data_IF_223608986973
#
_entry.id   IF_223608986973
#
_cell.length_a   1.000
_cell.length_b   1.000
_cell.length_c   1.000
_cell.angle_alpha   90.00
_cell.angle_beta   90.00
_cell.angle_gamma   90.00
#
_symmetry.space_group_name_H-M   'P 1'
#
loop_
_entity.id
_entity.type
_entity.pdbx_description
1 polymer ?
#
# COMPACT_ATOMS: atom_id res chain seq x y z
N UNK A 1 -16.28 13.15 17.21
CA UNK A 1 -16.27 13.98 15.82
C UNK A 1 -15.34 13.13 15.03
N UNK A 2 -15.61 12.41 13.64
CA UNK A 2 -14.85 11.31 13.36
C UNK A 2 -14.38 12.23 12.11
N UNK A 3 -13.32 12.11 12.26
CA UNK A 3 -12.53 12.57 10.73
C UNK A 3 -12.55 11.36 9.85
N UNK A 4 -12.91 11.18 8.98
CA UNK A 4 -12.95 10.70 7.37
C UNK A 4 -12.02 10.80 7.08
N UNK A 5 -10.82 10.31 6.94
CA UNK A 5 -9.50 10.74 6.11
C UNK A 5 -9.84 9.81 4.83
N UNK A 6 -10.35 11.21 4.13
CA UNK A 6 -10.84 10.53 2.40
C UNK A 6 -9.34 9.92 1.91
N UNK A 7 -9.22 9.62 0.96
CA UNK A 7 -8.35 8.62 -0.06
C UNK A 7 -8.05 10.05 -1.06
N UNK A 8 -6.82 10.18 -0.58
CA UNK A 8 -5.99 11.35 -1.70
C UNK A 8 -4.96 10.56 -2.06
N UNK A 9 -5.45 9.85 -3.24
CA UNK A 9 -4.22 9.38 -3.68
C UNK A 9 -3.14 10.20 -4.73
N UNK A 10 -1.74 10.21 -3.96
CA UNK A 10 -0.72 11.07 -4.63
C UNK A 10 -0.24 10.05 -5.40
N UNK A 11 0.52 10.45 -6.71
CA UNK A 11 1.31 9.66 -8.00
C UNK A 11 2.42 9.98 -7.87
N UNK A 12 3.28 8.75 -7.39
CA UNK A 12 4.78 9.23 -7.16
C UNK A 12 5.45 8.71 -8.46
N UNK A 13 6.26 9.14 -9.34
CA UNK A 13 6.95 9.08 -10.16
C UNK A 13 8.48 8.73 -9.98
N UNK A 14 9.12 7.27 -10.61
CA UNK A 14 10.22 6.41 -10.12
C UNK A 14 10.80 6.80 -11.07
N UNK A 15 12.44 6.59 -10.95
CA UNK A 15 13.61 6.87 -12.02
C UNK A 15 13.34 5.85 -13.39
N UNK A 16 13.15 4.69 -13.28
CA UNK A 16 12.23 3.48 -13.55
C UNK A 16 11.48 4.22 -15.03
N UNK A 17 10.67 5.71 -14.86
CA UNK A 17 9.54 5.90 -15.33
C UNK A 17 8.07 5.83 -15.26
N UNK A 18 8.52 4.30 -14.40
CA UNK A 18 6.97 4.32 -13.46
C UNK A 18 6.48 4.74 -12.87
N UNK A 19 5.15 5.03 -12.45
CA UNK A 19 4.15 5.46 -11.38
C UNK A 19 3.18 4.47 -10.54
N UNK A 20 3.56 4.62 -9.22
CA UNK A 20 2.42 4.15 -8.66
C UNK A 20 1.95 4.78 -7.53
N UNK A 21 1.01 4.77 -6.86
CA UNK A 21 0.09 5.59 -5.61
C UNK A 21 1.41 4.99 -4.45
N UNK A 22 1.43 7.00 -3.66
CA UNK A 22 1.54 6.69 -2.19
C UNK A 22 1.09 5.78 -1.47
N UNK A 23 2.10 4.71 -0.94
CA UNK A 23 1.81 3.52 0.34
C UNK A 23 2.35 4.05 1.18
N UNK A 24 1.97 4.50 2.52
CA UNK A 24 1.91 4.67 3.89
C UNK A 24 2.71 3.74 4.57
N UNK A 25 2.41 2.61 4.62
CA UNK A 25 2.74 1.75 5.22
C UNK A 25 3.83 0.33 3.96
N UNK A 26 4.30 0.78 2.86
CA UNK A 26 5.50 0.58 2.35
C UNK A 26 6.41 1.56 3.08
N UNK A 27 6.55 2.75 3.35
CA UNK A 27 7.12 3.44 3.72
C UNK A 27 7.67 2.93 5.33
N UNK A 28 6.37 3.26 6.46
CA UNK A 28 6.63 2.80 7.54
C UNK A 28 7.12 1.33 7.30
N UNK A 29 7.50 0.15 6.63
CA UNK A 29 7.96 -0.70 7.29
C UNK A 29 9.42 -0.49 6.51
N UNK A 30 9.43 0.19 5.49
CA UNK A 30 11.42 0.69 5.05
C UNK A 30 11.89 1.28 6.14
N UNK A 31 11.13 2.18 6.84
CA UNK A 31 11.14 2.57 7.89
C UNK A 31 11.71 2.63 9.61
N UNK A 32 11.09 1.57 9.65
CA UNK A 32 10.85 0.96 10.70
C UNK A 32 12.87 -0.40 10.47
N UNK A 33 12.63 -0.78 9.24
CA UNK A 33 13.60 -1.97 8.92
C UNK A 33 14.93 -1.09 8.98
N UNK A 34 14.78 -0.11 8.72
CA UNK A 34 16.29 1.06 8.92
C UNK A 34 16.55 1.17 10.32
N UNK A 35 15.45 1.75 10.98
CA UNK A 35 15.61 1.60 12.21
C UNK A 35 16.28 0.63 13.00
N UNK A 36 15.57 -0.67 12.71
CA UNK A 36 15.79 -1.31 13.42
C UNK A 36 17.07 -2.01 13.06
N UNK A 37 17.70 -1.75 11.59
CA UNK A 37 19.02 -2.42 11.76
C UNK A 37 20.18 -1.38 12.39
N UNK A 38 19.82 0.30 12.97
CA UNK A 38 20.53 0.31 13.65
C UNK A 38 20.79 0.80 15.00
N UNK A 39 19.37 -0.23 15.90
CA UNK A 39 19.32 -0.82 17.04
C UNK A 39 18.48 0.33 17.90
N UNK A 40 17.76 1.15 16.81
CA UNK A 40 16.70 2.33 17.17
C UNK A 40 15.18 1.76 18.11
N UNK A 41 15.13 1.83 18.98
CA UNK A 41 14.05 1.17 19.80
C UNK A 41 12.64 1.77 19.75
N UNK A 42 12.79 2.96 19.19
CA UNK A 42 11.48 4.17 19.16
C UNK A 42 10.88 3.66 17.33
N UNK A 43 10.09 2.97 17.27
CA UNK A 43 9.40 2.09 16.05
C UNK A 43 8.08 3.10 15.85
N UNK A 44 7.34 3.57 16.82
CA UNK A 44 7.02 4.58 16.68
C UNK A 44 7.29 5.95 15.98
N UNK A 45 7.87 6.20 16.20
CA UNK A 45 8.63 7.88 15.22
C UNK A 45 8.47 7.14 14.00
N UNK A 46 8.77 5.74 13.29
CA UNK A 46 8.43 5.29 11.61
C UNK A 46 7.14 6.09 11.39
N UNK A 47 6.52 5.70 12.19
CA UNK A 47 4.70 6.07 12.35
C UNK A 47 4.51 7.92 11.61
N UNK A 48 5.22 8.11 12.69
CA UNK A 48 5.08 9.93 13.08
C UNK A 48 5.80 10.47 11.79
N UNK A 49 6.88 9.76 10.77
CA UNK A 49 7.72 9.93 9.93
C UNK A 49 6.87 10.35 8.88
N UNK A 50 6.00 8.74 9.04
CA UNK A 50 5.26 8.54 7.37
C UNK A 50 4.07 9.15 7.08
N UNK A 51 3.50 9.97 8.80
CA UNK A 51 2.25 11.04 8.66
C UNK A 51 2.60 12.45 8.54
N UNK A 52 4.05 12.57 8.68
CA UNK A 52 4.46 13.97 8.32
C UNK A 52 4.64 14.19 6.82
N UNK A 53 5.61 13.26 6.50
CA UNK A 53 5.35 12.96 4.79
C UNK A 53 3.85 12.89 4.15
N UNK A 54 2.82 12.14 4.58
CA UNK A 54 1.87 12.20 3.98
C UNK A 54 1.06 13.58 3.90
N UNK A 55 1.23 13.92 4.91
CA UNK A 55 0.34 15.27 5.42
C UNK A 55 1.45 16.90 4.02
N UNK A 56 3.03 16.32 4.11
CA UNK A 56 3.39 17.47 3.38
C UNK A 56 2.92 16.94 1.90
N UNK A 57 3.18 15.89 1.43
CA UNK A 57 2.32 15.52 -0.21
C UNK A 57 0.99 15.95 0.10
N UNK A 58 0.35 15.98 0.57
CA UNK A 58 -1.21 16.37 0.32
C UNK A 58 -1.25 17.84 0.44
N UNK A 59 -0.38 18.49 1.33
CA UNK A 59 -0.27 20.26 1.24
C UNK A 59 0.09 20.58 -0.09
N UNK A 60 1.04 19.74 -0.73
CA UNK A 60 1.83 20.09 -2.11
C UNK A 60 1.35 19.84 -2.97
N UNK A 61 0.07 19.29 -2.66
CA UNK A 61 -1.11 19.33 -3.73
C UNK A 61 -2.14 20.28 -3.85
N UNK A 62 -2.48 20.71 -2.72
CA UNK A 62 -3.44 21.86 -2.17
C UNK A 62 -2.70 23.06 -2.51
N UNK A 63 -1.67 23.76 -2.30
CA UNK A 63 -0.88 24.60 -1.87
C UNK A 63 -0.58 25.11 -3.43
N UNK A 64 -0.57 24.79 -4.12
CA UNK A 64 0.04 25.16 -5.67
C UNK A 64 -0.72 25.25 -7.24
N UNK A 65 -1.11 26.25 -8.01
CA UNK A 65 -1.87 25.91 -9.29
C UNK A 65 -1.44 24.83 -10.18
N UNK A 66 -1.14 23.87 -9.94
CA UNK A 66 0.04 22.83 -10.68
C UNK A 66 -0.79 21.60 -10.13
N UNK A 67 -2.14 21.32 -10.95
CA UNK A 67 -2.91 20.07 -11.06
C UNK A 67 -2.04 19.20 -11.86
N UNK A 68 -1.55 18.02 -11.44
CA UNK A 68 -0.36 17.19 -12.55
C UNK A 68 0.92 17.30 -12.12
N UNK A 69 1.40 17.85 -11.20
CA UNK A 69 2.76 17.75 -10.40
C UNK A 69 3.01 16.53 -10.14
N UNK A 70 3.77 15.69 -10.47
CA UNK A 70 4.33 14.17 -10.47
C UNK A 70 5.17 14.28 -9.35
N UNK A 71 5.21 13.90 -8.00
CA UNK A 71 6.09 13.55 -6.77
C UNK A 71 7.05 12.66 -7.59
N UNK A 72 8.31 13.29 -7.25
CA UNK A 72 9.49 12.03 -7.47
C UNK A 72 9.86 11.32 -6.55
N UNK A 73 10.17 10.21 -6.51
CA UNK A 73 10.49 9.30 -5.51
C UNK A 73 11.91 9.82 -4.37
N UNK A 74 12.73 9.81 -5.06
CA UNK A 74 13.82 11.24 -4.90
C UNK A 74 13.46 12.19 -3.53
N UNK A 75 12.40 12.71 -3.91
CA UNK A 75 12.30 14.16 -2.91
C UNK A 75 11.32 13.35 -1.99
N UNK A 76 10.67 12.30 -2.16
CA UNK A 76 10.58 11.74 -0.32
C UNK A 76 11.45 10.85 0.09
N UNK A 77 12.43 10.26 -0.43
CA UNK A 77 13.76 9.83 0.02
C UNK A 77 14.04 10.94 1.10
N UNK A 78 14.39 11.95 0.47
CA UNK A 78 15.50 13.42 0.46
C UNK A 78 14.51 13.72 1.65
N UNK A 79 13.39 14.11 1.60
CA UNK A 79 12.79 14.39 2.88
C UNK A 79 12.26 13.51 3.97
N UNK A 80 12.25 11.98 3.90
CA UNK A 80 12.68 11.46 5.01
C UNK A 80 14.08 11.17 5.86
N UNK A 81 15.02 11.18 4.47
CA UNK A 81 16.36 11.18 5.17
C UNK A 81 16.76 13.00 6.37
N UNK A 82 16.38 13.69 5.60
CA UNK A 82 16.41 15.14 6.76
C UNK A 82 15.54 15.24 7.42
N UNK A 83 14.28 14.43 7.60
CA UNK A 83 13.31 14.05 9.04
C UNK A 83 14.16 13.16 10.39
N UNK A 84 14.88 12.52 9.46
CA UNK A 84 15.30 11.54 10.79
C UNK A 84 17.05 11.81 10.77
N UNK A 85 17.54 13.03 10.22
CA UNK A 85 18.54 13.80 10.58
C UNK A 85 18.66 15.10 11.48
N UNK A 86 17.31 15.47 11.23
CA UNK A 86 17.11 16.63 12.21
C UNK A 86 16.41 15.88 13.54
N UNK A 87 15.77 14.74 13.63
CA UNK A 87 15.11 13.96 14.68
C UNK A 87 16.23 13.49 15.67
N UNK A 88 17.64 13.50 15.00
CA UNK A 88 18.63 13.11 15.81
C UNK A 88 18.88 11.32 15.59
N UNK A 89 18.71 10.56 13.83
CA UNK A 89 18.51 9.51 13.91
C UNK A 89 19.76 9.47 12.18
N UNK A 90 20.44 9.88 12.28
CA UNK A 90 21.58 9.57 11.42
C UNK A 90 21.92 8.66 10.97
N UNK A 91 22.06 7.42 11.55
CA UNK A 91 22.75 6.10 11.08
C UNK A 91 21.47 5.45 10.29
N UNK A 92 19.92 6.00 10.94
CA UNK A 92 19.10 5.25 10.43
C UNK A 92 19.06 5.86 9.07
N UNK A 93 19.43 7.26 9.08
CA UNK A 93 19.09 8.13 7.82
C UNK A 93 19.50 7.58 6.69
N UNK A 94 21.41 7.32 6.72
CA UNK A 94 22.20 6.49 6.18
C UNK A 94 21.68 5.07 5.85
N UNK A 95 21.26 4.49 6.31
CA UNK A 95 20.70 2.93 5.79
C UNK A 95 19.76 3.19 5.06
N UNK A 96 18.72 3.88 5.31
CA UNK A 96 17.48 4.31 4.98
C UNK A 96 17.92 4.62 3.57
N UNK A 97 18.98 5.46 3.32
CA UNK A 97 19.27 6.16 2.33
C UNK A 97 20.15 4.93 1.26
N UNK A 98 20.45 4.16 1.95
CA UNK A 98 21.30 2.40 1.71
C UNK A 98 20.36 1.92 1.14
N UNK A 99 19.33 1.64 1.54
CA UNK A 99 18.08 0.95 1.26
C UNK A 99 17.26 1.63 -0.12
N UNK A 100 17.03 2.72 0.21
CA UNK A 100 16.72 3.34 -1.46
C UNK A 100 17.15 2.65 -2.72
N UNK A 101 16.44 1.69 -2.91
CA UNK A 101 16.81 0.63 -3.86
C UNK A 101 16.85 1.54 -5.50
N UNK A 102 17.88 1.75 -5.70
CA UNK A 102 18.47 2.37 -7.07
C UNK A 102 16.99 2.39 -7.96
N UNK A 103 16.43 3.27 -8.30
CA UNK A 103 15.04 3.07 -8.72
C UNK A 103 14.68 2.87 -10.53
N UNK A 104 16.43 2.58 -11.00
CA UNK A 104 16.29 2.38 -12.18
C UNK A 104 16.61 0.85 -12.99
N UNK A 105 16.84 -0.08 -11.82
CA UNK A 105 17.47 -1.24 -12.05
C UNK A 105 16.70 -1.65 -12.85
N UNK A 106 16.13 -2.11 -13.84
CA UNK A 106 15.48 -2.82 -14.70
C UNK A 106 16.33 -4.14 -14.69
N UNK A 107 15.94 -4.93 -13.48
CA UNK A 107 16.08 -6.63 -13.59
C UNK A 107 17.27 -7.12 -13.37
N UNK A 108 16.74 -7.47 -11.80
CA UNK A 108 17.93 -8.19 -11.56
C UNK A 108 17.17 -9.59 -10.44
N UNK A 109 15.76 -9.58 -10.74
CA UNK A 109 15.07 -10.63 -10.02
C UNK A 109 14.46 -11.41 -11.34
N UNK A 110 14.91 -12.56 -10.88
CA UNK A 110 14.07 -13.72 -11.79
C UNK A 110 13.17 -14.34 -11.41
N UNK A 111 12.06 -15.21 -12.14
CA UNK A 111 10.53 -15.35 -11.07
C UNK A 111 11.13 -16.24 -9.81
N UNK A 112 12.67 -16.82 -10.07
CA UNK A 112 12.86 -17.56 -8.85
C UNK A 112 13.24 -17.34 -7.45
N UNK A 113 13.36 -15.51 -7.48
CA UNK A 113 13.84 -15.06 -6.54
C UNK A 113 12.58 -14.22 -5.94
N UNK A 114 11.59 -14.31 -6.68
CA UNK A 114 10.21 -13.36 -6.01
C UNK A 114 9.62 -13.96 -4.91
N UNK A 115 9.70 -15.01 -4.59
CA UNK A 115 9.33 -15.70 -3.05
C UNK A 115 10.12 -15.13 -2.26
N UNK A 116 11.74 -15.46 -2.17
CA UNK A 116 12.46 -14.87 -1.27
C UNK A 116 12.50 -13.30 -1.01
N UNK A 117 12.60 -12.53 -2.20
CA UNK A 117 12.33 -11.16 -2.36
C UNK A 117 10.85 -10.90 -1.68
N UNK A 118 9.86 -11.33 -2.10
CA UNK A 118 8.57 -10.79 -1.38
C UNK A 118 8.51 -11.36 0.53
N UNK A 119 9.23 -12.23 0.74
CA UNK A 119 9.27 -12.99 2.05
C UNK A 119 10.35 -11.75 2.51
N UNK A 120 11.52 -11.52 2.33
CA UNK A 120 12.49 -10.12 2.85
C UNK A 120 12.00 -8.86 2.85
N UNK A 121 10.87 -8.50 2.17
CA UNK A 121 10.67 -7.16 1.78
C UNK A 121 9.15 -7.37 2.88
N UNK A 122 8.08 -7.99 2.72
CA UNK A 122 6.95 -8.16 3.03
C UNK A 122 6.69 -8.95 4.39
N UNK A 123 8.09 -9.54 4.91
CA UNK A 123 7.57 -10.33 5.87
C UNK A 123 6.57 -11.25 6.34
N UNK A 124 6.85 -11.69 5.22
CA UNK A 124 5.36 -12.92 5.05
C UNK A 124 5.68 -14.31 5.54
N UNK A 125 5.72 -14.65 6.55
CA UNK A 125 5.37 -15.75 7.20
C UNK A 125 5.04 -16.89 6.53
N UNK A 126 4.81 -17.93 6.56
CA UNK A 126 3.83 -19.68 6.20
C UNK A 126 3.32 -19.62 4.87
N UNK A 127 1.99 -19.94 4.85
CA UNK A 127 1.51 -20.33 3.49
C UNK A 127 0.82 -18.80 2.90
N UNK A 128 0.61 -17.83 3.14
CA UNK A 128 -0.13 -16.88 2.91
C UNK A 128 1.09 -16.17 1.73
N UNK A 129 2.28 -15.99 2.10
CA UNK A 129 3.04 -15.44 1.35
C UNK A 129 3.11 -16.40 -0.14
N UNK A 130 3.92 -17.39 0.44
CA UNK A 130 3.88 -18.79 -0.86
C UNK A 130 2.49 -18.52 -1.91
N UNK A 131 1.32 -18.09 -1.12
CA UNK A 131 0.37 -17.65 -2.10
C UNK A 131 0.38 -16.77 -2.91
N UNK A 132 0.61 -15.66 -2.00
CA UNK A 132 1.04 -14.28 -2.97
C UNK A 132 2.45 -14.60 -4.16
N UNK A 133 3.59 -15.50 -3.57
CA UNK A 133 4.25 -15.08 -4.51
C UNK A 133 4.14 -15.78 -5.86
N UNK A 134 3.03 -17.36 -5.80
CA UNK A 134 2.73 -17.78 -7.11
C UNK A 134 1.60 -16.72 -7.99
N UNK A 135 1.00 -16.35 -7.25
CA UNK A 135 0.07 -15.39 -8.09
C UNK A 135 1.38 -14.00 -9.07
N UNK A 136 2.23 -13.93 -8.39
CA UNK A 136 3.21 -12.65 -8.98
C UNK A 136 4.13 -13.05 -9.89
N UNK A 137 4.38 -14.68 -9.51
CA UNK A 137 4.90 -15.19 -10.65
C UNK A 137 4.25 -16.10 -11.78
N UNK A 138 2.86 -16.07 -11.56
CA UNK A 138 2.21 -16.57 -12.77
C UNK A 138 1.86 -15.07 -13.77
N UNK A 139 1.88 -13.84 -13.07
CA UNK A 139 1.56 -12.53 -13.19
C UNK A 139 2.58 -12.09 -14.58
N UNK A 140 4.16 -12.42 -14.12
CA UNK A 140 5.39 -12.40 -14.65
C UNK A 140 5.71 -13.44 -15.97
N UNK A 141 4.62 -14.62 -15.84
CA UNK A 141 5.06 -15.48 -16.79
C UNK A 141 4.06 -15.16 -18.03
N UNK A 142 2.56 -14.89 -17.79
CA UNK A 142 1.84 -14.23 -18.35
C UNK A 142 2.24 -13.31 -19.47
N UNK A 143 2.98 -12.33 -18.89
CA UNK A 143 3.49 -10.88 -19.47
C UNK A 143 4.88 -11.19 -20.34
N UNK A 144 5.62 -12.20 -20.11
CA UNK A 144 6.55 -12.79 -20.72
C UNK A 144 7.91 -12.35 -19.82
N UNK A 145 7.94 -12.10 -18.62
CA UNK A 145 9.09 -11.17 -18.06
C UNK A 145 10.04 -12.17 -17.93
N UNK A 146 11.30 -12.64 -18.33
CA UNK A 146 12.34 -13.07 -18.00
C UNK A 146 12.92 -12.64 -16.99
N UNK A 147 13.11 -11.31 -16.69
CA UNK A 147 13.84 -10.47 -15.70
C UNK A 147 12.63 -9.31 -15.39
N UNK A 148 12.89 -9.13 -14.24
CA UNK A 148 11.37 -7.96 -13.60
C UNK A 148 12.62 -6.96 -12.59
N UNK A 149 11.77 -5.80 -12.15
CA UNK A 149 12.06 -5.23 -11.53
C UNK A 149 11.56 -5.84 -9.73
N UNK A 150 12.40 -5.39 -9.15
CA UNK A 150 11.95 -5.57 -7.84
C UNK A 150 10.05 -4.72 -7.32
N UNK A 151 10.43 -3.15 -7.65
CA UNK A 151 9.11 -2.91 -8.08
C UNK A 151 8.03 -3.60 -8.45
N UNK A 152 8.16 -3.64 -10.21
CA UNK A 152 6.81 -4.54 -10.46
C UNK A 152 6.65 -5.60 -9.73
N UNK A 153 7.58 -6.48 -8.92
CA UNK A 153 6.91 -7.85 -8.37
C UNK A 153 6.36 -7.33 -6.85
N UNK A 154 6.79 -6.05 -6.19
CA UNK A 154 5.74 -5.51 -5.28
C UNK A 154 4.50 -5.01 -5.93
N UNK A 155 4.13 -4.24 -6.86
CA UNK A 155 3.31 -3.69 -7.81
C UNK A 155 2.52 -5.05 -7.70
N UNK A 156 2.47 -6.08 -8.45
CA UNK A 156 1.98 -6.95 -8.47
C UNK A 156 1.26 -7.56 -7.01
N UNK A 157 2.49 -7.98 -5.92
CA UNK A 157 2.38 -8.60 -4.89
C UNK A 157 0.95 -7.70 -4.01
N UNK A 158 1.57 -6.33 -4.06
CA UNK A 158 0.01 -5.22 -3.67
C UNK A 158 -1.75 -5.54 -4.65
N UNK A 159 -1.63 -5.54 -5.54
CA UNK A 159 -2.30 -5.30 -6.83
C UNK A 159 -3.22 -6.97 -6.18
N UNK A 160 -2.38 -8.06 -5.85
CA UNK A 160 -3.01 -9.43 -5.36
C UNK A 160 -4.06 -9.02 -4.00
N UNK A 161 -2.91 -8.30 -3.24
CA UNK A 161 -3.61 -8.27 -1.60
C UNK A 161 -4.40 -7.72 -1.47
N UNK A 162 -5.11 -6.33 -2.53
CA UNK A 162 -5.79 -5.22 -2.60
C UNK A 162 -7.03 -6.25 -3.54
N UNK A 163 -7.30 -7.12 -4.80
CA UNK A 163 -7.86 -7.47 -4.84
C UNK A 163 -8.67 -9.01 -4.02
N UNK A 164 -7.18 -9.55 -2.98
CA UNK A 164 -7.79 -10.40 -2.12
C UNK A 164 -8.67 -9.71 -1.34
N UNK A 165 -8.55 -8.80 -0.61
CA UNK A 165 -9.44 -7.98 0.44
C UNK A 165 -10.73 -7.10 -0.02
N UNK A 166 -10.49 -6.90 -1.34
CA UNK A 166 -12.03 -6.77 -1.92
C UNK A 166 -12.96 -8.01 -2.00
N UNK A 167 -12.15 -8.60 -2.46
CA UNK A 167 -13.71 -10.21 -2.26
C UNK A 167 -13.73 -10.94 -1.45
N UNK A 168 -13.11 -10.34 0.06
CA UNK A 168 -12.93 -10.47 1.56
C UNK A 168 -14.49 -9.60 2.00
N UNK A 169 -14.94 -8.54 1.22
CA UNK A 169 -15.87 -7.85 1.59
C UNK A 169 -17.41 -8.66 1.19
N UNK A 170 -17.48 -9.04 2.24
CA UNK A 170 -18.97 -9.80 2.25
C UNK A 170 -20.30 -9.10 1.67
N UNK A 171 -21.21 -9.03 1.19
CA UNK A 171 -22.40 -8.73 0.51
C UNK A 171 -23.14 -8.06 2.28
N UNK A 172 -23.14 -7.01 2.26
CA UNK A 172 -24.09 -6.65 2.80
C UNK A 172 -25.65 -6.97 2.49
N UNK A 173 -26.08 -7.28 4.14
CA UNK A 173 -27.15 -8.50 4.14
C UNK A 173 -28.54 -7.34 3.25
N UNK A 174 -29.02 -7.06 2.20
CA UNK A 174 -30.11 -6.56 1.37
C UNK A 174 -30.81 -6.42 2.91
N UNK A 175 -31.60 -5.54 3.38
CA UNK A 175 -32.53 -5.37 4.13
C UNK A 175 -34.18 -5.80 3.52
N UNK A 176 -34.59 -7.13 4.50
CA UNK A 176 -35.60 -7.94 4.03
C UNK A 176 -36.67 -6.58 3.37
N UNK A 177 -37.24 -7.13 2.28
CA UNK A 177 -38.21 -6.13 1.98
C UNK A 177 -39.65 -6.60 3.02
N UNK A 178 -40.20 -4.99 3.62
CA UNK A 178 -41.03 -5.54 4.23
C UNK A 178 -42.30 -6.11 4.11
N UNK A 179 -42.74 -7.29 4.79
CA UNK A 179 -44.09 -8.43 4.12
C UNK A 179 -45.27 -6.98 4.16
N UNK A 180 -45.68 -7.02 2.84
CA UNK A 180 -47.09 -6.68 2.94
C UNK A 180 -48.01 -7.35 3.82
N UNK A 181 -48.68 -6.56 4.75
CA UNK A 181 -50.15 -6.96 5.38
C UNK A 181 -51.21 -7.15 4.60
N UNK A 182 -51.05 -7.83 3.89
CA UNK A 182 -52.91 -8.59 3.57
C UNK A 182 -54.02 -8.24 4.37
N UNK A 183 -54.37 -6.95 3.85
CA UNK A 183 -55.49 -6.39 4.69
C UNK A 183 -56.71 -7.78 3.90
N UNK A 184 -57.12 -8.49 5.15
CA UNK A 184 -58.91 -8.98 4.65
C UNK A 184 -60.40 -7.82 4.75
N UNK A 185 -60.51 -7.27 3.60
CA UNK A 185 -61.92 -6.98 3.62
C UNK A 185 -63.52 -7.64 4.54
N UNK A 186 -63.78 -7.13 5.10
CA UNK A 186 -65.03 -7.53 6.44
C UNK A 186 -66.08 -8.12 5.23
N UNK A 187 -66.55 -9.43 6.22
CA UNK A 187 -67.83 -9.24 6.39
C UNK A 187 -68.80 -10.57 5.30
N UNK A 188 -69.26 -11.66 6.16
CA UNK A 188 -70.38 -12.42 5.87
C UNK A 188 -70.87 -13.12 6.79
N UNK A 189 -71.99 -12.95 7.26
CA UNK A 189 -72.55 -13.84 8.56
C UNK A 189 -72.52 -14.86 8.69
N UNK A 190 -72.57 -16.29 9.17
CA UNK A 190 -72.98 -17.36 9.21
C UNK A 190 -74.48 -16.95 9.79
N UNK A 191 -75.67 -17.51 9.10
CA UNK A 191 -76.72 -17.80 9.49
C UNK A 191 -76.90 -19.10 10.16
N UNK A 192 -77.43 -19.33 11.35
CA UNK A 192 -78.15 -20.46 11.81
C UNK A 192 -79.77 -20.52 12.14
#
# INVERSE_FOLDING_TARGET
MMIELGGGNVSILYADGTSAFFDPEELRVRLEKSMAACGCSEAWIAGEIVLAVEYALRCGITGSDSSGQAVHAAQIDDCVVRILEDSGYPEAALHFRGTTISSGDLGKLTPEDVERYLADTLLLTGSAGGELAAKVRCALDAIGASQCSPRLVLELARHFRDAAAASCRLPVPTPAKPHQETVFPEGKLIQI
#
